data_IF_951694121288
#
_entry.id   IF_951694121288
#
_cell.length_a   1.000
_cell.length_b   1.000
_cell.length_c   1.000
_cell.angle_alpha   90.00
_cell.angle_beta   90.00
_cell.angle_gamma   90.00
#
_symmetry.space_group_name_H-M   'P 1'
#
loop_
_entity.id
_entity.type
_entity.pdbx_description
1 polymer ?
#
# COMPACT_ATOMS: atom_id res chain seq x y z
N UNK A 1 2.41 -32.74 9.21
CA UNK A 1 1.05 -32.53 8.67
C UNK A 1 1.10 -31.34 9.01
N UNK A 2 0.69 -30.22 7.65
CA UNK A 2 0.57 -29.18 7.92
C UNK A 2 -0.89 -28.86 8.02
N UNK A 3 -0.78 -28.40 9.21
CA UNK A 3 -2.27 -27.78 9.75
C UNK A 3 -2.35 -26.76 9.19
N UNK A 4 -3.65 -26.43 8.22
CA UNK A 4 -4.59 -25.80 7.69
C UNK A 4 -4.98 -24.66 8.80
N UNK A 5 -4.34 -23.42 8.79
CA UNK A 5 -5.02 -22.23 9.18
C UNK A 5 -6.98 -22.54 9.74
N UNK A 6 -7.22 -22.58 10.66
CA UNK A 6 -8.85 -22.33 10.60
C UNK A 6 -9.73 -21.44 10.68
N UNK A 7 -9.13 -20.05 10.78
CA UNK A 7 -9.86 -19.02 11.11
C UNK A 7 -8.85 -18.23 10.37
N UNK A 8 -9.08 -16.87 9.51
CA UNK A 8 -8.82 -15.84 8.24
C UNK A 8 -8.92 -15.05 9.31
N UNK A 9 -7.67 -13.69 9.36
CA UNK A 9 -7.80 -12.09 9.98
C UNK A 9 -7.20 -11.86 8.70
N UNK A 10 -7.65 -10.75 8.93
CA UNK A 10 -7.21 -9.36 7.65
C UNK A 10 -6.95 -8.31 9.08
N UNK A 11 -5.37 -8.10 8.79
CA UNK A 11 -4.88 -7.07 9.32
C UNK A 11 -5.22 -5.34 8.49
N UNK A 12 -5.66 -4.41 9.52
CA UNK A 12 -5.45 -3.19 9.68
C UNK A 12 -5.36 -2.49 9.72
N UNK A 13 -4.89 -0.87 9.65
CA UNK A 13 -4.34 0.08 10.74
C UNK A 13 -5.40 0.89 11.15
N UNK A 14 -5.51 1.15 12.57
CA UNK A 14 -5.93 1.71 13.64
C UNK A 14 -5.27 2.65 14.53
N UNK A 15 -6.02 3.65 14.82
CA UNK A 15 -5.55 5.36 15.41
C UNK A 15 -4.22 4.88 16.41
N UNK A 16 -4.55 3.41 17.39
CA UNK A 16 -3.93 3.73 18.43
C UNK A 16 -2.40 2.25 18.23
N UNK A 17 -2.68 1.43 16.64
CA UNK A 17 -2.15 -0.07 16.71
C UNK A 17 -2.43 0.04 15.51
N UNK A 18 -2.10 -1.60 15.50
CA UNK A 18 -2.65 -2.25 14.18
C UNK A 18 -4.22 -3.53 14.45
N UNK A 19 -4.88 -3.45 14.30
CA UNK A 19 -5.86 -4.13 14.25
C UNK A 19 -6.66 -5.67 13.52
N UNK A 20 -6.58 -6.53 14.56
CA UNK A 20 -7.46 -7.78 13.35
C UNK A 20 -8.75 -7.63 13.28
N UNK A 21 -9.13 -7.84 11.94
CA UNK A 21 -10.95 -7.54 11.44
C UNK A 21 -11.78 -8.45 12.69
N UNK A 22 -11.23 -9.76 13.16
CA UNK A 22 -12.27 -10.80 14.17
C UNK A 22 -11.51 -10.33 15.68
N UNK A 23 -12.19 -9.99 16.28
CA UNK A 23 -11.83 -9.89 17.60
C UNK A 23 -11.45 -11.50 17.98
N UNK A 24 -10.84 -11.33 19.54
CA UNK A 24 -10.52 -12.90 20.14
C UNK A 24 -11.45 -13.58 20.67
N UNK A 25 -12.34 -12.77 21.66
CA UNK A 25 -13.85 -12.92 21.93
C UNK A 25 -14.48 -13.83 21.61
N UNK A 26 -14.73 -13.24 19.71
CA UNK A 26 -15.89 -13.69 18.97
C UNK A 26 -15.46 -14.75 18.63
N UNK A 27 -13.79 -14.65 18.25
CA UNK A 27 -13.42 -16.48 17.57
C UNK A 27 -13.82 -17.07 19.13
N UNK A 28 -13.31 -16.72 20.44
CA UNK A 28 -13.50 -18.06 21.37
C UNK A 28 -14.59 -18.55 21.43
N UNK A 29 -16.04 -17.58 21.14
CA UNK A 29 -17.32 -18.16 21.39
C UNK A 29 -17.64 -18.92 20.36
N UNK A 30 -17.23 -18.54 18.96
CA UNK A 30 -17.56 -19.30 17.72
C UNK A 30 -16.71 -20.70 18.11
N UNK A 31 -15.46 -21.17 18.06
CA UNK A 31 -14.93 -21.97 17.89
C UNK A 31 -14.91 -22.79 19.10
N UNK A 32 -14.91 -22.22 20.16
CA UNK A 32 -15.31 -22.98 21.50
C UNK A 32 -16.19 -23.08 22.24
N UNK A 33 -17.04 -22.17 21.78
CA UNK A 33 -18.51 -22.29 22.28
C UNK A 33 -18.94 -23.35 21.17
N UNK A 34 -20.04 -22.10 20.10
CA UNK A 34 -20.41 -22.89 18.96
C UNK A 34 -20.18 -23.82 18.53
N UNK A 35 -18.89 -24.23 18.20
CA UNK A 35 -18.94 -25.25 17.28
C UNK A 35 -18.92 -26.86 18.34
N UNK A 36 -18.90 -26.46 19.63
CA UNK A 36 -18.82 -27.51 20.72
C UNK A 36 -20.07 -28.05 21.18
N UNK A 37 -21.07 -26.98 21.10
CA UNK A 37 -22.68 -27.40 21.20
C UNK A 37 -22.99 -27.82 19.98
N UNK A 38 -22.68 -27.47 18.94
CA UNK A 38 -23.43 -27.63 17.71
C UNK A 38 -22.79 -29.39 17.41
N UNK A 39 -21.37 -29.92 18.04
CA UNK A 39 -21.20 -30.90 18.25
C UNK A 39 -22.24 -31.85 18.69
N UNK A 40 -22.79 -31.20 20.52
CA UNK A 40 -23.29 -31.80 21.30
C UNK A 40 -24.86 -32.18 20.21
N UNK A 41 -25.12 -31.41 19.64
CA UNK A 41 -26.35 -30.92 18.89
C UNK A 41 -26.30 -31.84 18.11
N UNK A 42 -25.09 -32.38 17.56
CA UNK A 42 -25.31 -33.58 16.46
C UNK A 42 -25.36 -34.85 17.32
N UNK A 43 -24.55 -35.23 18.66
CA UNK A 43 -25.11 -36.23 19.11
C UNK A 43 -26.27 -36.19 19.79
N UNK A 44 -27.24 -35.29 19.95
CA UNK A 44 -28.78 -35.42 20.05
C UNK A 44 -29.36 -36.11 19.04
N UNK A 45 -28.97 -36.08 17.45
CA UNK A 45 -29.92 -36.72 16.82
C UNK A 45 -29.28 -37.83 16.50
N UNK A 46 -28.25 -38.44 16.86
CA UNK A 46 -28.10 -39.69 16.42
C UNK A 46 -29.14 -40.75 17.14
N UNK A 47 -30.07 -41.81 15.97
CA UNK A 47 -30.89 -42.08 16.43
C UNK A 47 -30.52 -43.31 17.29
N UNK A 48 -30.91 -43.08 18.66
CA UNK A 48 -30.99 -44.09 19.78
C UNK A 48 -31.82 -45.93 19.42
N UNK A 49 -30.87 -46.78 19.26
CA UNK A 49 -31.01 -48.06 19.47
C UNK A 49 -32.17 -48.99 19.52
N UNK A 50 -32.21 -48.49 21.14
CA UNK A 50 -32.94 -49.17 21.99
C UNK A 50 -34.21 -48.68 22.59
N UNK A 51 -35.03 -47.48 21.67
CA UNK A 51 -36.26 -47.37 21.58
C UNK A 51 -36.50 -47.66 20.15
N UNK A 52 -36.09 -48.04 19.02
CA UNK A 52 -36.52 -48.74 17.53
C UNK A 52 -37.59 -49.35 18.05
N UNK A 53 -38.59 -49.63 17.18
CA UNK A 53 -39.64 -50.88 16.98
C UNK A 53 -38.77 -51.76 17.11
N UNK A 54 -38.14 -52.21 16.22
CA UNK A 54 -37.30 -53.20 16.38
C UNK A 54 -36.81 -54.42 17.03
N UNK A 55 -36.54 -53.38 18.69
CA UNK A 55 -36.53 -53.76 19.49
C UNK A 55 -37.28 -53.91 20.59
N UNK A 56 -38.37 -53.42 20.45
CA UNK A 56 -39.56 -53.21 21.15
C UNK A 56 -40.17 -54.30 22.03
N UNK A 57 -39.85 -55.45 21.27
CA UNK A 57 -40.52 -57.23 21.98
C UNK A 57 -39.58 -57.65 22.34
N UNK A 58 -38.28 -57.14 22.85
CA UNK A 58 -37.37 -57.26 23.63
C UNK A 58 -37.67 -57.33 25.22
N UNK A 59 -37.94 -55.79 25.16
CA UNK A 59 -37.98 -55.21 26.78
C UNK A 59 -39.46 -55.17 27.13
N UNK A 60 -40.12 -55.57 27.64
CA UNK A 60 -41.29 -55.88 28.39
C UNK A 60 -41.89 -54.23 28.60
N UNK A 61 -41.12 -53.04 28.74
CA UNK A 61 -41.00 -51.75 28.80
C UNK A 61 -40.42 -51.06 27.38
N UNK A 62 -40.21 -49.62 27.41
CA UNK A 62 -39.52 -49.11 26.22
C UNK A 62 -38.75 -48.33 26.92
N UNK A 63 -37.12 -48.99 26.83
CA UNK A 63 -36.04 -48.84 27.32
C UNK A 63 -35.44 -47.13 27.38
N UNK A 64 -35.91 -46.62 28.68
CA UNK A 64 -35.47 -44.94 28.38
C UNK A 64 -33.94 -44.95 28.75
N UNK A 65 -33.15 -45.17 27.61
CA UNK A 65 -31.79 -44.35 27.06
C UNK A 65 -31.18 -43.57 28.03
N UNK A 66 -30.66 -43.68 28.67
CA UNK A 66 -30.07 -42.03 29.24
C UNK A 66 -29.23 -41.03 27.56
N UNK A 67 -29.98 -39.65 28.75
CA UNK A 67 -29.74 -38.69 27.12
C UNK A 67 -27.96 -38.43 27.19
N UNK A 68 -27.83 -39.15 26.24
CA UNK A 68 -26.01 -38.81 25.93
C UNK A 68 -25.47 -37.23 25.95
N UNK A 69 -26.86 -36.31 25.26
CA UNK A 69 -26.03 -34.76 25.66
C UNK A 69 -26.04 -34.16 26.85
N UNK A 70 -27.25 -35.06 27.83
CA UNK A 70 -26.89 -34.49 29.58
C UNK A 70 -25.74 -35.27 29.83
N UNK A 71 -25.05 -36.42 29.83
CA UNK A 71 -23.66 -36.88 30.02
C UNK A 71 -22.51 -36.29 29.43
N UNK A 72 -22.85 -35.69 28.39
CA UNK A 72 -21.80 -35.00 27.49
C UNK A 72 -21.92 -33.19 28.37
N UNK A 73 -22.78 -32.87 28.78
CA UNK A 73 -23.11 -31.35 29.30
C UNK A 73 -21.64 -31.58 30.65
N UNK A 74 -21.56 -32.21 31.52
CA UNK A 74 -21.04 -32.73 32.66
C UNK A 74 -19.68 -33.28 32.27
N UNK A 75 -19.02 -33.76 31.14
CA UNK A 75 -18.20 -34.93 31.12
C UNK A 75 -16.95 -33.82 30.91
N UNK A 76 -16.27 -34.12 32.03
CA UNK A 76 -14.79 -33.60 32.22
C UNK A 76 -13.56 -33.25 30.85
N UNK A 77 -13.98 -33.79 30.23
CA UNK A 77 -12.71 -34.28 29.32
C UNK A 77 -13.11 -33.18 27.96
N UNK A 78 -14.16 -33.37 27.62
CA UNK A 78 -15.09 -32.10 26.90
C UNK A 78 -14.81 -30.70 27.12
N UNK A 79 -14.92 -30.24 28.18
CA UNK A 79 -14.58 -29.45 29.34
C UNK A 79 -13.28 -29.19 29.01
N UNK A 80 -12.46 -30.24 29.45
CA UNK A 80 -11.14 -29.75 29.11
C UNK A 80 -10.34 -29.55 27.92
N UNK A 81 -10.74 -29.97 26.70
CA UNK A 81 -11.14 -29.66 25.23
C UNK A 81 -11.77 -28.17 25.26
N UNK A 82 -12.54 -27.87 25.40
CA UNK A 82 -13.19 -26.28 25.37
C UNK A 82 -12.00 -25.10 26.09
N UNK A 83 -11.39 -25.88 27.13
CA UNK A 83 -10.65 -24.72 28.08
C UNK A 83 -9.70 -24.86 27.08
N UNK A 84 -9.10 -26.01 26.52
CA UNK A 84 -7.72 -25.66 25.99
C UNK A 84 -7.93 -24.95 24.50
N UNK A 85 -8.81 -25.59 23.68
CA UNK A 85 -9.47 -24.48 22.48
C UNK A 85 -9.08 -23.25 22.40
N UNK A 86 -9.82 -22.93 23.64
CA UNK A 86 -10.12 -21.20 24.16
C UNK A 86 -8.70 -20.76 24.66
N UNK A 87 -7.82 -21.38 25.21
CA UNK A 87 -6.12 -21.46 25.18
C UNK A 87 -5.15 -21.16 23.74
N UNK A 88 -5.61 -22.43 23.35
CA UNK A 88 -4.98 -22.33 21.91
C UNK A 88 -5.64 -21.03 21.00
N UNK A 89 -6.56 -20.78 20.97
CA UNK A 89 -7.03 -18.91 20.53
C UNK A 89 -6.57 -17.96 21.22
N UNK A 90 -6.35 -17.72 22.48
CA UNK A 90 -5.45 -16.61 22.59
C UNK A 90 -4.53 -16.78 22.66
N UNK A 91 -3.64 -17.76 22.64
CA UNK A 91 -2.08 -17.75 22.15
C UNK A 91 -1.95 -17.48 20.56
N UNK A 92 -2.69 -18.07 19.65
CA UNK A 92 -2.65 -17.91 18.57
C UNK A 92 -3.33 -16.07 18.51
N UNK A 93 -3.46 -15.14 19.10
CA UNK A 93 -3.69 -13.87 18.94
C UNK A 93 -2.57 -13.06 19.59
N UNK A 94 -1.91 -13.94 20.63
CA UNK A 94 -0.96 -13.29 21.17
C UNK A 94 0.30 -13.07 20.24
N UNK A 95 0.37 -14.37 19.35
CA UNK A 95 1.34 -14.57 18.65
C UNK A 95 1.40 -13.83 17.57
N UNK A 96 0.39 -13.88 16.83
CA UNK A 96 0.31 -12.97 16.11
C UNK A 96 0.06 -11.32 16.44
N UNK A 97 -0.20 -10.94 16.76
CA UNK A 97 -0.16 -9.06 17.38
C UNK A 97 1.69 -8.74 17.33
N UNK A 98 3.00 -10.38 17.47
CA UNK A 98 4.40 -10.42 17.60
C UNK A 98 4.14 -10.17 16.10
N UNK A 99 3.66 -11.11 15.56
CA UNK A 99 3.91 -11.31 13.92
C UNK A 99 3.29 -9.84 13.27
N UNK A 100 2.12 -9.28 13.33
CA UNK A 100 1.73 -7.90 13.31
C UNK A 100 2.64 -6.81 13.27
N UNK A 101 3.36 -6.53 14.59
CA UNK A 101 4.24 -5.63 14.89
C UNK A 101 5.44 -5.28 13.90
N UNK A 102 5.79 -6.34 12.78
CA UNK A 102 6.38 -5.78 11.92
C UNK A 102 5.68 -5.04 10.54
N UNK A 103 4.62 -5.49 10.46
CA UNK A 103 3.80 -4.45 9.43
C UNK A 103 3.91 -2.90 10.04
N UNK A 104 4.37 -2.41 11.01
CA UNK A 104 4.00 -1.27 11.83
C UNK A 104 5.19 -0.17 11.12
N UNK A 105 6.01 -0.99 10.56
CA UNK A 105 7.05 -0.52 9.72
C UNK A 105 6.64 0.52 8.27
N UNK A 106 4.77 0.12 8.23
CA UNK A 106 4.35 0.58 6.78
C UNK A 106 3.64 2.05 8.00
N UNK A 107 3.79 2.05 8.97
CA UNK A 107 2.42 3.03 8.97
C UNK A 107 3.08 4.72 9.03
N UNK A 108 4.12 4.79 8.57
CA UNK A 108 4.31 6.02 7.67
C UNK A 108 3.73 5.92 6.16
N UNK A 109 3.79 4.87 5.60
CA UNK A 109 3.12 4.83 4.30
C UNK A 109 1.68 4.85 4.51
N UNK A 110 0.88 4.29 5.13
CA UNK A 110 -0.34 4.39 5.65
C UNK A 110 -0.48 6.19 5.77
N UNK A 111 0.16 6.77 7.26
CA UNK A 111 -0.24 7.74 7.01
C UNK A 111 0.07 8.65 5.86
N UNK A 112 1.02 8.53 5.14
CA UNK A 112 0.78 9.13 3.58
C UNK A 112 -0.14 8.71 3.00
N UNK A 113 -0.72 8.03 3.07
CA UNK A 113 -1.55 7.56 1.86
C UNK A 113 -3.02 7.92 2.44
N UNK A 114 -3.26 7.89 3.50
CA UNK A 114 -4.72 8.61 4.61
C UNK A 114 -4.50 10.31 4.11
N UNK A 115 -3.59 10.82 4.30
CA UNK A 115 -3.22 12.28 3.64
C UNK A 115 -2.89 12.83 2.81
N UNK A 116 -3.04 12.00 1.48
CA UNK A 116 -2.75 12.18 0.18
C UNK A 116 -3.98 13.00 -0.65
N UNK A 117 -3.74 14.09 -0.84
CA UNK A 117 -4.74 14.85 -1.65
C UNK A 117 -3.80 14.80 -2.85
N UNK A 118 -4.78 14.28 -4.27
CA UNK A 118 -3.89 14.15 -5.57
C UNK A 118 -4.08 15.63 -5.59
N UNK A 119 -5.19 16.96 -5.62
CA UNK A 119 -5.18 17.91 -6.54
C UNK A 119 -4.32 18.66 -5.45
N UNK A 120 -4.39 19.03 -4.24
CA UNK A 120 -3.18 19.68 -3.54
C UNK A 120 -1.56 19.34 -4.03
N UNK A 121 -1.67 17.84 -4.25
CA UNK A 121 -0.15 17.83 -4.62
C UNK A 121 -0.36 18.20 -6.20
N UNK A 122 -0.89 18.10 -7.13
CA UNK A 122 -0.82 18.56 -8.25
C UNK A 122 -0.59 20.23 -8.28
N UNK A 123 -1.29 21.20 -7.97
CA UNK A 123 -1.31 22.34 -7.50
C UNK A 123 0.41 22.86 -7.03
N UNK A 124 1.21 21.76 -6.38
CA UNK A 124 2.10 22.51 -5.86
C UNK A 124 3.34 22.42 -6.52
N UNK A 125 4.07 23.73 -6.93
CA UNK A 125 5.50 24.05 -7.46
C UNK A 125 6.51 23.12 -6.55
N UNK A 126 7.13 22.46 -7.41
CA UNK A 126 8.57 21.67 -6.90
C UNK A 126 9.69 21.59 -8.03
N UNK A 127 10.48 21.07 -7.38
CA UNK A 127 12.02 21.46 -7.90
C UNK A 127 12.64 20.40 -8.38
N UNK A 128 13.63 20.31 -9.10
CA UNK A 128 14.20 19.27 -9.64
C UNK A 128 14.60 18.25 -8.13
N UNK A 129 14.87 18.63 -7.04
CA UNK A 129 15.99 18.05 -6.10
C UNK A 129 14.30 17.21 -5.15
N UNK A 130 13.55 18.01 -5.14
CA UNK A 130 12.44 17.64 -4.77
C UNK A 130 11.65 16.46 -5.54
N UNK A 131 11.21 16.39 -7.12
CA UNK A 131 10.92 15.45 -7.61
C UNK A 131 12.03 13.87 -7.32
N UNK A 132 13.10 14.39 -7.29
CA UNK A 132 14.29 13.34 -7.11
C UNK A 132 14.17 12.84 -5.51
N UNK A 133 14.00 13.26 -4.51
CA UNK A 133 13.14 12.75 -3.53
C UNK A 133 12.30 12.06 -3.23
N UNK A 134 11.37 12.85 -3.96
CA UNK A 134 9.69 12.11 -3.61
C UNK A 134 9.65 11.08 -4.64
N UNK A 135 10.43 10.44 -6.15
CA UNK A 135 10.42 9.45 -6.95
C UNK A 135 11.20 8.22 -5.94
N UNK A 136 11.97 8.60 -5.33
CA UNK A 136 12.84 7.77 -4.42
C UNK A 136 12.22 7.53 -2.88
N UNK A 137 11.35 8.31 -2.39
CA UNK A 137 10.91 7.94 -1.75
C UNK A 137 9.34 6.67 -1.98
N UNK A 138 8.64 7.51 -2.92
CA UNK A 138 7.93 6.73 -3.65
C UNK A 138 8.35 4.91 -3.84
N UNK A 139 9.84 4.72 -4.64
CA UNK A 139 9.81 3.74 -4.82
C UNK A 139 10.46 3.07 -3.76
N UNK A 140 11.40 3.06 -2.73
CA UNK A 140 11.41 2.58 -1.58
C UNK A 140 9.81 1.90 -1.05
N UNK A 141 9.18 2.95 -0.73
CA UNK A 141 7.72 2.49 -0.31
C UNK A 141 7.08 1.35 -1.33
N UNK A 142 7.80 1.04 -2.11
CA UNK A 142 6.81 0.35 -2.77
C UNK A 142 7.32 -0.97 -3.02
N UNK A 143 8.83 -0.78 -2.93
CA UNK A 143 9.71 -2.05 -2.75
C UNK A 143 9.63 -2.76 -1.41
N UNK A 144 9.45 -2.18 -0.38
CA UNK A 144 9.42 -2.02 0.64
C UNK A 144 8.10 -3.08 0.84
N UNK A 145 6.71 -2.46 0.30
CA UNK A 145 5.64 -3.10 0.02
C UNK A 145 5.86 -4.41 -0.84
N UNK A 146 6.30 -4.73 -1.83
CA UNK A 146 6.90 -5.54 -2.73
C UNK A 146 7.48 -6.58 -1.88
N UNK A 147 8.36 -6.58 -0.89
CA UNK A 147 9.44 -7.41 -0.39
C UNK A 147 8.54 -8.03 0.72
N UNK A 148 7.27 -7.37 1.31
CA UNK A 148 6.64 -8.02 2.62
C UNK A 148 5.95 -8.96 2.11
N UNK A 149 5.56 -10.09 2.91
CA UNK A 149 5.12 -11.39 2.44
C UNK A 149 3.18 -10.94 2.96
N UNK A 150 2.50 -11.50 1.97
CA UNK A 150 0.90 -10.95 2.00
C UNK A 150 0.49 -11.40 2.97
N UNK A 151 0.65 -12.61 3.87
CA UNK A 151 0.02 -13.26 4.83
C UNK A 151 1.06 -14.55 5.32
N UNK A 152 0.30 -14.56 6.31
CA UNK A 152 0.96 -15.79 7.61
C UNK A 152 0.58 -16.80 8.22
N UNK A 153 0.47 -18.12 8.62
CA UNK A 153 -0.06 -18.93 9.47
C UNK A 153 0.51 -18.86 10.84
N UNK A 154 -0.31 -18.18 11.58
CA UNK A 154 0.08 -18.40 12.92
C UNK A 154 -0.34 -18.92 14.12
N UNK A 155 -0.07 -20.20 14.46
CA UNK A 155 -1.07 -21.02 14.83
C UNK A 155 -2.56 -21.47 14.17
N UNK A 156 -3.39 -20.70 14.99
CA UNK A 156 -4.91 -21.03 14.38
C UNK A 156 -5.31 -20.56 13.46
N UNK A 157 -4.61 -19.12 13.06
CA UNK A 157 -4.70 -18.24 12.65
C UNK A 157 -4.14 -17.90 11.39
N UNK A 158 -4.67 -17.06 9.83
CA UNK A 158 -3.91 -16.92 9.04
C UNK A 158 -4.37 -15.46 8.85
N UNK A 159 -2.92 -15.02 9.01
CA UNK A 159 -3.18 -13.25 9.53
C UNK A 159 -2.61 -13.13 7.88
N UNK A 160 -3.48 -12.29 6.97
CA UNK A 160 -3.65 -11.65 5.96
C UNK A 160 -3.33 -10.24 5.60
N UNK A 161 -2.35 -9.44 5.19
CA UNK A 161 -2.03 -8.37 4.97
C UNK A 161 -2.86 -7.73 3.29
N UNK A 162 -2.73 -8.88 2.56
CA UNK A 162 -3.49 -8.43 0.96
C UNK A 162 -3.95 -7.71 1.08
N UNK A 163 -5.32 -7.27 1.97
CA UNK A 163 -5.86 -5.63 1.31
C UNK A 163 -5.36 -4.33 1.40
N UNK A 164 -5.03 -4.69 2.93
CA UNK A 164 -3.98 -3.25 3.54
C UNK A 164 -2.81 -3.39 2.21
N UNK A 165 -2.31 -4.27 1.87
CA UNK A 165 -0.77 -3.82 0.78
C UNK A 165 -1.33 -3.51 -0.63
N UNK A 166 -2.78 -4.26 -0.98
CA UNK A 166 -3.40 -3.15 -2.36
C UNK A 166 -3.91 -1.92 -1.86
N UNK A 167 -4.18 -1.81 -0.70
CA UNK A 167 -4.83 -0.03 -0.59
C UNK A 167 -3.53 0.70 -1.32
N UNK A 168 -2.77 0.34 -0.22
CA UNK A 168 -1.36 1.03 0.03
C UNK A 168 -0.47 1.07 -1.45
N UNK A 169 -0.35 0.20 -2.00
CA UNK A 169 0.26 0.39 -2.88
C UNK A 169 -0.96 0.87 -4.54
N UNK A 170 -2.17 0.58 -4.27
CA UNK A 170 -2.66 1.35 -5.53
C UNK A 170 -2.50 3.10 -4.93
N UNK A 171 -2.79 3.74 -4.04
CA UNK A 171 -2.50 5.16 -3.61
C UNK A 171 -0.76 5.33 -4.17
N UNK A 172 0.01 4.37 -3.72
CA UNK A 172 1.49 5.10 -3.97
C UNK A 172 1.81 5.02 -5.67
N UNK A 173 0.43 4.12 -6.07
CA UNK A 173 0.87 4.37 -8.13
C UNK A 173 0.51 5.76 -8.10
N UNK A 174 -0.88 5.65 -7.45
CA UNK A 174 -1.67 6.97 -7.86
C UNK A 174 -0.78 7.89 -8.22
N UNK A 175 0.03 8.64 -6.75
CA UNK A 175 0.71 9.16 -6.42
C UNK A 175 2.33 9.37 -7.50
N UNK A 176 3.24 8.00 -7.90
CA UNK A 176 3.63 8.44 -8.85
C UNK A 176 3.07 8.66 -10.00
N UNK A 177 2.24 8.40 -10.41
CA UNK A 177 1.55 8.56 -11.80
C UNK A 177 1.15 10.03 -12.08
N UNK A 178 0.74 10.97 -10.56
CA UNK A 178 0.79 12.45 -9.98
C UNK A 178 1.74 13.10 -10.39
N UNK A 179 2.89 12.64 -9.82
CA UNK A 179 4.55 13.05 -9.73
C UNK A 179 5.22 13.29 -11.23
N UNK A 180 4.82 12.12 -12.19
CA UNK A 180 4.90 11.59 -13.59
C UNK A 180 4.74 12.95 -14.23
N UNK A 181 3.06 13.22 -14.16
CA UNK A 181 2.97 14.19 -15.21
C UNK A 181 3.26 15.76 -14.73
N UNK A 182 3.03 15.90 -13.20
CA UNK A 182 4.14 17.47 -12.89
C UNK A 182 5.49 17.01 -13.39
N UNK A 183 6.35 16.39 -13.70
CA UNK A 183 7.59 16.78 -13.72
C UNK A 183 7.09 17.04 -15.38
N UNK A 184 6.53 16.30 -16.38
CA UNK A 184 6.46 16.55 -17.66
C UNK A 184 5.51 18.20 -17.84
N UNK A 185 4.92 18.48 -17.18
CA UNK A 185 4.27 20.01 -17.31
C UNK A 185 5.74 20.59 -16.81
N UNK A 186 6.46 20.21 -16.14
CA UNK A 186 7.54 21.21 -15.41
C UNK A 186 8.91 21.51 -16.44
N UNK A 187 9.09 20.07 -16.85
CA UNK A 187 10.25 19.84 -18.00
C UNK A 187 9.67 20.67 -19.22
N UNK A 188 8.54 20.04 -19.78
CA UNK A 188 7.67 21.66 -21.11
C UNK A 188 7.77 23.09 -20.67
N UNK A 189 7.71 23.53 -19.54
CA UNK A 189 7.75 24.84 -19.54
C UNK A 189 9.00 25.37 -18.88
N UNK A 190 9.89 24.63 -18.63
CA UNK A 190 11.55 25.01 -18.81
C UNK A 190 12.10 25.15 -20.05
N UNK A 191 11.75 23.77 -20.69
CA UNK A 191 12.31 24.14 -22.12
C UNK A 191 12.06 25.09 -22.98
N UNK A 192 10.35 25.42 -22.71
CA UNK A 192 10.20 26.62 -23.76
C UNK A 192 10.67 27.61 -23.34
N UNK A 193 10.93 28.25 -21.80
CA UNK A 193 11.15 28.81 -21.20
C UNK A 193 12.66 29.01 -21.42
N UNK A 194 13.28 28.51 -21.83
CA UNK A 194 14.74 28.50 -21.91
C UNK A 194 14.96 28.61 -23.27
N UNK A 195 14.50 27.82 -24.10
CA UNK A 195 14.41 28.42 -25.25
C UNK A 195 13.81 29.78 -25.93
N UNK A 196 12.93 30.43 -25.51
CA UNK A 196 12.34 31.66 -25.43
C UNK A 196 13.51 32.62 -25.07
N UNK A 197 14.62 32.27 -23.90
CA UNK A 197 15.29 33.18 -23.42
C UNK A 197 16.77 33.03 -24.59
N UNK A 198 16.82 31.56 -25.39
CA UNK A 198 17.88 31.66 -26.22
C UNK A 198 17.22 32.43 -27.43
N UNK A 199 15.73 32.27 -28.14
CA UNK A 199 15.41 32.95 -29.31
C UNK A 199 15.73 34.31 -28.83
N UNK A 200 15.43 35.26 -27.78
CA UNK A 200 15.29 36.49 -27.38
C UNK A 200 16.57 36.89 -27.84
N UNK A 201 17.96 36.52 -26.65
CA UNK A 201 19.42 36.83 -26.79
C UNK A 201 19.75 36.80 -28.61
N UNK A 202 19.28 35.81 -29.39
CA UNK A 202 19.95 35.34 -30.50
C UNK A 202 19.19 37.11 -31.29
N UNK A 203 17.90 36.80 -31.17
CA UNK A 203 17.28 38.35 -32.02
C UNK A 203 17.84 39.48 -31.56
N UNK A 204 18.30 39.86 -30.20
CA UNK A 204 18.83 40.86 -29.86
C UNK A 204 19.97 41.14 -30.24
N UNK A 205 20.75 39.79 -30.69
CA UNK A 205 22.59 40.02 -30.83
C UNK A 205 22.64 39.71 -32.46
N UNK A 206 21.77 39.47 -32.83
CA UNK A 206 21.87 39.23 -34.45
C UNK A 206 21.24 40.56 -35.11
N UNK A 207 20.63 41.43 -34.73
CA UNK A 207 20.71 42.82 -35.25
C UNK A 207 21.64 43.89 -34.86
N UNK A 208 22.87 43.61 -35.61
CA UNK A 208 23.98 44.64 -35.96
C UNK A 208 23.71 45.45 -36.03
N UNK A 209 24.38 46.95 -34.92
CA UNK A 209 24.01 47.93 -35.33
C UNK A 209 24.60 48.78 -36.62
N UNK A 210 24.26 49.40 -37.19
CA UNK A 210 24.78 49.81 -38.40
C UNK A 210 25.22 51.84 -38.43
N UNK A 211 24.84 52.08 -36.51
CA UNK A 211 25.24 53.56 -36.48
C UNK A 211 26.31 53.12 -34.81
N UNK A 212 26.71 54.14 -35.11
CA UNK A 212 27.84 54.18 -34.10
C UNK A 212 27.17 54.23 -32.83
N UNK A 213 26.17 55.37 -32.43
CA UNK A 213 25.36 55.36 -31.56
C UNK A 213 24.88 54.30 -31.06
N UNK A 214 24.48 53.43 -31.75
CA UNK A 214 23.64 52.42 -31.35
C UNK A 214 24.57 51.02 -30.51
N UNK A 215 26.08 51.37 -31.63
CA UNK A 215 26.80 49.95 -31.22
C UNK A 215 27.12 50.24 -29.58
N UNK A 216 26.69 51.02 -29.00
CA UNK A 216 26.76 51.27 -27.52
C UNK A 216 25.74 50.50 -26.66
N UNK A 217 24.87 50.19 -27.20
CA UNK A 217 23.97 50.03 -26.15
C UNK A 217 23.79 48.64 -26.72
N UNK A 218 24.12 47.78 -28.01
CA UNK A 218 24.38 45.92 -28.53
C UNK A 218 25.46 45.72 -27.35
N UNK A 219 26.79 46.82 -27.44
CA UNK A 219 27.82 46.24 -26.93
C UNK A 219 27.69 45.82 -25.06
N UNK A 220 26.70 46.85 -24.49
CA UNK A 220 26.23 46.32 -23.14
C UNK A 220 25.21 45.16 -22.91
N UNK A 221 24.16 45.06 -23.97
CA UNK A 221 23.40 43.45 -24.20
C UNK A 221 24.76 42.52 -24.02
N UNK A 222 25.25 42.71 -24.98
CA UNK A 222 26.67 41.16 -25.83
C UNK A 222 27.33 41.38 -24.33
N UNK A 223 28.09 42.35 -23.45
CA UNK A 223 28.45 42.26 -22.51
C UNK A 223 27.80 41.49 -21.16
N UNK A 224 26.64 41.71 -21.15
CA UNK A 224 25.54 41.32 -20.03
C UNK A 224 25.26 40.10 -20.44
N UNK A 225 24.89 39.18 -22.07
CA UNK A 225 25.28 38.11 -21.96
C UNK A 225 25.82 37.13 -21.82
N UNK A 226 27.20 38.00 -21.90
CA UNK A 226 28.55 36.87 -21.69
C UNK A 226 28.56 36.96 -20.20
N UNK A 227 27.90 37.50 -19.36
CA UNK A 227 28.18 38.15 -17.64
C UNK A 227 27.40 37.02 -17.43
N UNK A 228 25.99 36.69 -18.09
CA UNK A 228 25.42 36.04 -17.71
C UNK A 228 25.20 34.49 -18.36
N UNK A 229 26.43 34.13 -18.75
CA UNK A 229 26.46 33.10 -19.58
C UNK A 229 26.56 31.52 -18.85
N UNK A 230 27.07 31.44 -17.97
CA UNK A 230 26.88 30.50 -16.95
C UNK A 230 25.40 29.69 -16.59
N UNK A 231 25.27 30.81 -15.95
CA UNK A 231 23.40 31.20 -15.70
C UNK A 231 22.35 30.49 -16.56
N UNK A 232 22.50 30.73 -17.35
CA UNK A 232 21.69 30.33 -19.33
C UNK A 232 22.27 28.61 -19.13
N UNK A 233 23.43 28.08 -19.19
CA UNK A 233 24.02 27.02 -19.18
C UNK A 233 23.48 26.17 -17.67
N UNK A 234 23.47 26.95 -17.05
CA UNK A 234 22.87 25.68 -15.57
C UNK A 234 21.61 26.05 -16.01
N UNK A 235 20.81 26.49 -16.52
CA UNK A 235 19.47 26.53 -16.76
C UNK A 235 19.34 25.52 -17.71
N UNK A 236 19.69 25.50 -18.92
CA UNK A 236 19.78 24.45 -20.17
C UNK A 236 20.13 22.86 -18.94
N UNK A 237 21.24 22.56 -18.27
CA UNK A 237 21.37 21.93 -17.70
C UNK A 237 20.39 21.46 -16.61
N UNK A 238 19.65 22.12 -15.76
CA UNK A 238 18.44 21.56 -15.15
C UNK A 238 17.50 21.09 -15.91
N UNK A 239 17.41 21.80 -17.28
CA UNK A 239 16.19 21.11 -18.43
C UNK A 239 16.51 19.64 -19.22
N UNK A 240 17.67 19.38 -19.54
CA UNK A 240 18.32 18.71 -19.78
C UNK A 240 18.08 17.23 -18.57
N UNK A 241 18.61 17.74 -17.48
CA UNK A 241 18.22 16.67 -16.05
C UNK A 241 16.67 16.60 -16.08
N UNK A 242 15.78 17.73 -15.81
CA UNK A 242 14.06 16.99 -16.15
C UNK A 242 14.21 15.65 -17.18
N UNK A 243 14.48 15.85 -17.98
CA UNK A 243 14.20 15.21 -19.11
C UNK A 243 14.62 13.38 -19.06
N UNK A 244 16.07 13.38 -18.25
CA UNK A 244 16.87 12.47 -18.24
C UNK A 244 16.28 11.62 -17.32
N UNK A 245 15.79 12.45 -16.11
CA UNK A 245 14.98 11.76 -15.18
C UNK A 245 13.35 11.80 -15.57
N UNK A 246 12.75 11.86 -16.74
CA UNK A 246 11.68 11.91 -17.60
C UNK A 246 12.01 9.97 -17.56
N UNK A 247 12.87 9.95 -18.63
CA UNK A 247 13.41 8.43 -19.13
C UNK A 247 13.44 7.63 -17.86
N UNK A 248 14.36 8.34 -16.93
CA UNK A 248 15.12 7.38 -16.12
C UNK A 248 13.06 6.68 -15.03
N UNK A 249 12.25 7.27 -15.12
CA UNK A 249 10.91 6.68 -14.79
C UNK A 249 10.06 6.45 -15.27
N UNK A 250 9.90 6.08 -16.85
CA UNK A 250 9.56 5.85 -17.77
C UNK A 250 8.68 6.41 -18.14
N UNK A 251 8.85 7.52 -18.03
CA UNK A 251 7.12 8.91 -18.37
C UNK A 251 7.59 9.08 -19.92
N UNK A 252 6.91 8.87 -20.71
CA UNK A 252 6.28 9.21 -22.32
C UNK A 252 6.50 11.23 -22.45
N UNK A 253 7.88 11.02 -22.92
CA UNK A 253 8.30 12.49 -23.65
C UNK A 253 7.24 12.75 -24.53
N UNK A 254 6.26 14.45 -25.02
CA UNK A 254 5.97 14.55 -25.80
C UNK A 254 6.77 14.87 -27.05
N UNK A 255 6.29 14.62 -28.71
CA UNK A 255 6.96 14.63 -29.58
C UNK A 255 7.43 15.96 -29.37
N UNK A 256 6.46 17.11 -29.36
CA UNK A 256 7.02 18.87 -29.13
C UNK A 256 8.20 18.98 -27.92
N UNK A 257 8.12 18.03 -26.98
CA UNK A 257 9.10 18.42 -26.07
C UNK A 257 10.38 17.81 -26.66
N UNK A 258 10.28 16.88 -27.45
CA UNK A 258 11.62 15.92 -27.88
C UNK A 258 12.45 16.93 -28.72
N UNK A 259 11.36 17.58 -29.78
CA UNK A 259 11.75 18.44 -30.40
C UNK A 259 13.00 19.78 -30.00
N UNK A 260 11.97 20.29 -28.88
CA UNK A 260 12.25 21.51 -28.49
C UNK A 260 13.93 21.29 -27.61
N UNK A 261 13.78 19.61 -26.99
CA UNK A 261 15.15 19.47 -26.20
C UNK A 261 16.59 19.47 -27.11
N UNK A 262 15.98 18.86 -28.46
CA UNK A 262 16.67 18.32 -29.50
C UNK A 262 17.17 19.75 -30.25
N UNK A 263 16.66 21.12 -29.85
CA UNK A 263 16.91 22.40 -30.53
C UNK A 263 17.77 23.14 -29.39
N UNK A 264 18.03 22.40 -28.43
CA UNK A 264 18.28 23.39 -26.78
C UNK A 264 20.07 22.44 -27.07
N UNK A 265 19.83 21.10 -27.77
CA UNK A 265 21.10 20.43 -27.46
C UNK A 265 22.39 21.10 -28.28
#
# INVERSE_FOLDING_TARGET
>A
MDARPVIRVQLSFAPSGLQLTAAEEDCRVSVAGELMDDLIHVVRKFPRLLPQPVFSGLFGSPPKGNDMAQLLVGYKPLNKVRLACGQAIGKSYRDASDVAARYEELRAVHAFVASFDRAAYVGSQRTLSQFRRDFLLLRCWLDDLEALRSGEVVGMLHVSCTELQRLLADTLHSAAEALRMLLTVAAHREVTRTLETYGGLTGELSRRPDALDDFAAYYRAYRATIEGRERLEGRRAITVAMFDMLDTVGARVPPVDAVALDDLK
#
